data_IF_223644201340
#
_entry.id   IF_223644201340
#
_cell.length_a   1.000
_cell.length_b   1.000
_cell.length_c   1.000
_cell.angle_alpha   90.00
_cell.angle_beta   90.00
_cell.angle_gamma   90.00
#
_symmetry.space_group_name_H-M   'P 1'
#
loop_
_entity.id
_entity.type
_entity.pdbx_description
1 polymer ?
#
# COMPACT_ATOMS: atom_id res chain seq x y z
N UNK A 1 12.01 4.83 23.87
CA UNK A 1 13.52 5.10 24.10
C UNK A 1 12.86 7.03 23.98
N UNK A 2 13.44 7.82 25.01
CA UNK A 2 13.17 9.06 24.34
C UNK A 2 13.74 9.77 23.16
N UNK A 3 14.73 9.14 22.24
CA UNK A 3 14.57 9.27 20.89
C UNK A 3 13.04 8.83 20.35
N UNK A 4 12.73 7.91 20.44
CA UNK A 4 11.16 7.41 19.82
C UNK A 4 10.08 8.49 19.92
N UNK A 5 10.45 8.57 20.83
CA UNK A 5 8.68 9.71 21.21
C UNK A 5 9.34 11.25 20.86
N UNK A 6 10.52 11.71 20.68
CA UNK A 6 10.68 12.99 19.59
C UNK A 6 10.55 12.45 18.30
N UNK A 7 11.23 11.34 17.80
CA UNK A 7 10.79 11.21 16.47
C UNK A 7 9.20 10.89 15.56
N UNK A 8 8.44 10.28 17.11
CA UNK A 8 6.99 10.52 16.96
C UNK A 8 6.27 11.56 16.92
N UNK A 9 7.10 12.65 17.70
CA UNK A 9 6.44 13.99 18.02
C UNK A 9 6.77 15.00 16.17
N UNK A 10 7.60 14.67 15.62
CA UNK A 10 8.04 15.37 14.25
C UNK A 10 7.07 15.15 13.62
N UNK A 11 6.87 13.45 13.27
CA UNK A 11 6.05 12.36 12.65
C UNK A 11 4.58 13.32 12.26
N UNK A 12 3.85 13.53 13.30
CA UNK A 12 2.82 14.02 13.91
C UNK A 12 2.78 15.53 13.37
N UNK A 13 3.77 16.16 13.87
CA UNK A 13 3.30 17.59 13.51
C UNK A 13 3.75 17.55 11.71
N UNK A 14 4.44 16.90 11.25
CA UNK A 14 4.93 16.60 9.39
C UNK A 14 3.58 16.35 9.03
N UNK A 15 2.87 15.46 9.45
CA UNK A 15 1.70 15.06 9.03
C UNK A 15 0.27 16.03 8.79
N UNK A 16 0.51 16.56 10.02
CA UNK A 16 -0.93 17.46 10.25
C UNK A 16 -0.39 19.01 9.78
N UNK A 17 1.00 19.26 9.35
CA UNK A 17 1.19 20.71 8.63
C UNK A 17 1.10 19.91 6.98
N UNK A 18 1.13 18.69 6.70
CA UNK A 18 1.18 17.84 5.49
C UNK A 18 -0.52 18.22 4.76
N UNK A 19 -1.31 17.87 5.99
CA UNK A 19 -2.79 17.63 6.02
C UNK A 19 -3.28 19.14 5.89
N UNK A 20 -2.99 20.01 6.37
CA UNK A 20 -3.00 21.49 6.68
C UNK A 20 -2.68 22.22 4.82
N UNK A 21 -1.50 21.97 4.64
CA UNK A 21 -0.81 22.44 3.28
C UNK A 21 -1.77 21.32 1.83
N UNK A 22 -2.03 20.34 2.05
CA UNK A 22 -2.82 19.75 1.17
C UNK A 22 -4.75 20.51 1.31
N UNK A 23 -5.17 20.89 2.01
CA UNK A 23 -6.51 21.50 2.65
C UNK A 23 -6.15 22.81 1.50
N UNK A 24 -5.30 24.00 1.50
CA UNK A 24 -4.76 25.03 0.82
C UNK A 24 -4.83 24.89 -0.56
N UNK A 25 -4.36 24.06 -1.27
CA UNK A 25 -4.20 23.56 -2.84
C UNK A 25 -4.39 21.98 -2.99
N UNK A 26 -5.36 21.51 -2.92
CA UNK A 26 -5.82 20.08 -3.41
C UNK A 26 -5.35 19.57 -4.78
N UNK A 27 -5.37 20.89 -5.90
CA UNK A 27 -5.76 20.27 -6.90
C UNK A 27 -4.31 20.59 -7.90
N UNK A 28 -3.63 21.38 -6.85
CA UNK A 28 -1.98 21.43 -8.10
C UNK A 28 -0.41 20.60 -6.73
N UNK A 29 -1.34 20.20 -5.83
CA UNK A 29 0.20 19.90 -4.82
C UNK A 29 1.21 20.18 -5.70
N UNK A 30 1.42 21.21 -5.17
CA UNK A 30 2.84 21.48 -5.85
C UNK A 30 4.29 21.40 -4.96
N UNK A 31 3.81 20.90 -3.88
CA UNK A 31 5.37 20.33 -2.47
C UNK A 31 4.67 18.40 -2.69
N UNK A 32 4.20 17.84 -3.79
CA UNK A 32 3.74 16.36 -3.88
C UNK A 32 3.88 15.88 -2.55
N UNK A 33 2.73 16.57 -1.66
CA UNK A 33 2.22 16.20 -0.50
C UNK A 33 1.71 14.76 -0.88
N UNK A 34 1.00 14.48 -1.81
CA UNK A 34 0.01 13.33 -1.40
C UNK A 34 1.04 12.17 -1.58
N UNK A 35 2.59 12.17 -2.10
CA UNK A 35 3.60 11.01 -2.43
C UNK A 35 3.97 10.94 -0.40
N UNK A 36 3.88 11.75 0.28
CA UNK A 36 4.35 11.92 1.43
C UNK A 36 3.20 11.07 2.56
N UNK A 37 1.88 11.67 2.48
CA UNK A 37 1.27 11.34 3.32
C UNK A 37 1.10 9.96 3.50
N UNK A 38 1.20 9.05 2.71
CA UNK A 38 1.08 7.38 2.62
C UNK A 38 2.10 7.27 3.76
N UNK A 39 3.18 7.69 3.55
CA UNK A 39 3.90 7.36 4.52
C UNK A 39 4.81 7.75 6.15
N UNK A 40 3.99 9.15 6.15
CA UNK A 40 3.70 9.83 6.89
C UNK A 40 2.60 9.20 8.26
N UNK A 41 1.23 8.74 7.35
CA UNK A 41 0.57 8.27 7.96
C UNK A 41 0.67 6.59 8.53
N UNK A 42 1.50 6.06 7.29
CA UNK A 42 1.81 4.46 8.21
C UNK A 42 3.39 4.36 9.09
N UNK A 43 3.65 5.91 9.18
CA UNK A 43 5.10 5.66 10.45
C UNK A 43 4.32 6.41 11.39
N UNK A 44 3.46 6.98 11.67
CA UNK A 44 2.62 7.45 12.89
C UNK A 44 2.22 6.62 13.60
N UNK A 45 2.54 6.24 14.84
CA UNK A 45 2.05 5.23 16.25
C UNK A 45 0.72 5.19 16.21
N UNK A 46 0.21 6.49 15.60
CA UNK A 46 -1.14 6.84 15.95
C UNK A 46 -2.03 5.83 15.68
N UNK A 47 -3.17 5.34 15.51
CA UNK A 47 -4.12 4.75 15.02
C UNK A 47 -5.35 5.51 14.60
N UNK A 48 -5.47 6.99 14.69
CA UNK A 48 -5.96 8.12 14.50
C UNK A 48 -5.23 8.21 13.19
N UNK A 49 -4.70 8.75 13.19
CA UNK A 49 -3.63 8.86 11.85
C UNK A 49 -3.96 8.05 10.63
N UNK A 50 -3.83 6.75 10.85
CA UNK A 50 -3.92 5.61 9.83
C UNK A 50 -5.48 5.53 9.43
N UNK A 51 -5.79 5.99 10.57
CA UNK A 51 -7.76 5.70 10.23
C UNK A 51 -8.14 6.90 9.47
N UNK A 52 -7.59 7.94 9.66
CA UNK A 52 -7.55 9.16 8.72
C UNK A 52 -7.48 8.92 7.56
N UNK A 53 -6.09 8.52 7.14
CA UNK A 53 -5.88 7.79 5.93
C UNK A 53 -6.54 7.13 5.04
N UNK A 54 -7.16 5.82 5.87
CA UNK A 54 -8.11 5.19 4.95
C UNK A 54 -9.09 5.88 4.83
N UNK A 55 -10.12 6.76 5.45
CA UNK A 55 -11.06 6.90 5.33
C UNK A 55 -10.58 8.70 4.39
N UNK A 56 -9.30 9.07 4.09
CA UNK A 56 -9.36 9.84 3.09
C UNK A 56 -9.15 9.39 1.25
N UNK A 57 -8.96 8.17 1.66
CA UNK A 57 -8.89 7.23 0.48
C UNK A 57 -10.03 7.21 -0.36
N UNK A 58 -11.23 6.61 0.54
CA UNK A 58 -12.13 6.00 0.37
C UNK A 58 -13.39 7.12 0.08
N UNK A 59 -12.88 8.35 0.87
CA UNK A 59 -13.77 9.23 0.75
C UNK A 59 -13.76 9.74 -1.40
N UNK A 60 -12.93 9.64 -1.82
CA UNK A 60 -12.52 10.08 -3.27
C UNK A 60 -12.70 11.30 -3.24
N UNK A 61 -12.39 12.48 -2.13
CA UNK A 61 -12.74 14.35 -2.55
C UNK A 61 -11.53 14.35 -3.53
N UNK A 62 -9.56 14.00 -3.14
CA UNK A 62 -8.85 13.91 -4.15
C UNK A 62 -9.30 13.06 -5.23
N UNK A 63 -9.14 13.21 -6.58
CA UNK A 63 -8.65 12.21 -7.78
C UNK A 63 -7.67 13.24 -8.71
N UNK A 64 -7.05 11.86 -9.21
CA UNK A 64 -6.10 12.12 -10.26
C UNK A 64 -6.56 13.01 -11.60
N UNK A 65 -6.17 13.98 -11.87
CA UNK A 65 -6.20 14.54 -12.72
C UNK A 65 -4.89 14.41 -14.04
N UNK A 66 -4.79 13.37 -15.28
CA UNK A 66 -3.93 13.70 -15.97
C UNK A 66 -4.34 13.81 -17.62
N UNK A 67 -3.63 15.26 -18.08
CA UNK A 67 -4.03 15.47 -19.49
C UNK A 67 -3.20 14.59 -20.47
N UNK A 68 -4.13 13.89 -21.13
CA UNK A 68 -3.36 13.23 -22.05
C UNK A 68 -3.95 13.68 -23.22
N UNK A 69 -3.14 13.26 -25.14
CA UNK A 69 -3.65 13.84 -26.23
C UNK A 69 -5.10 13.42 -26.39
N UNK A 70 -5.85 12.93 -25.64
CA UNK A 70 -7.56 12.27 -25.87
C UNK A 70 -7.74 13.09 -25.29
N UNK A 71 -8.03 13.38 -24.34
CA UNK A 71 -8.39 14.08 -23.35
C UNK A 71 -7.77 14.65 -21.61
N UNK A 72 -8.87 14.65 -21.16
CA UNK A 72 -8.79 14.94 -19.34
C UNK A 72 -9.33 13.60 -18.64
N UNK A 73 -8.01 12.73 -18.17
CA UNK A 73 -8.18 11.17 -17.33
C UNK A 73 -8.63 11.25 -15.92
N UNK A 74 -9.53 11.06 -15.44
CA UNK A 74 -9.74 11.30 -13.78
C UNK A 74 -9.96 10.04 -13.37
N UNK A 75 -8.74 9.49 -12.47
CA UNK A 75 -8.25 8.57 -12.01
C UNK A 75 -8.35 8.21 -10.12
N UNK A 76 -8.84 7.30 -9.41
CA UNK A 76 -8.98 7.15 -8.12
C UNK A 76 -7.22 7.49 -7.84
N UNK A 77 -7.33 7.35 -6.47
CA UNK A 77 -5.80 7.78 -5.44
C UNK A 77 -5.63 6.18 -6.28
N UNK A 78 -6.29 5.30 -5.84
CA UNK A 78 -5.82 3.90 -5.90
C UNK A 78 -5.25 3.50 -7.23
N UNK A 79 -5.18 3.70 -8.09
CA UNK A 79 -4.62 3.93 -9.11
C UNK A 79 -3.09 4.33 -9.29
N UNK A 80 -2.38 4.87 -8.13
CA UNK A 80 -1.26 4.96 -7.70
C UNK A 80 -0.65 3.94 -7.06
N UNK A 81 0.33 3.18 -7.53
CA UNK A 81 1.11 1.92 -6.89
C UNK A 81 1.12 2.22 -5.44
N UNK A 82 1.52 3.73 -5.10
CA UNK A 82 2.23 3.87 -3.69
C UNK A 82 0.87 3.77 -3.12
N UNK A 83 -0.23 4.74 -2.94
CA UNK A 83 -1.25 4.35 -2.19
C UNK A 83 -1.77 3.84 -2.21
N UNK A 84 -1.92 3.02 -3.45
CA UNK A 84 -2.53 1.56 -3.51
C UNK A 84 -2.13 0.54 -2.25
N UNK A 85 -0.55 0.15 -2.29
CA UNK A 85 -0.42 -0.44 -1.71
C UNK A 85 0.01 0.23 0.41
N UNK A 86 0.10 1.38 0.50
CA UNK A 86 -0.25 1.83 1.76
C UNK A 86 -1.68 1.79 2.10
N UNK A 87 -2.29 1.69 1.22
CA UNK A 87 -3.66 1.69 1.65
C UNK A 87 -4.11 0.09 2.32
N UNK A 88 -3.75 -0.52 1.74
CA UNK A 88 -3.55 -1.57 2.24
C UNK A 88 -3.07 -2.17 3.32
N UNK A 89 -1.70 -1.69 3.93
CA UNK A 89 -1.28 -1.73 4.84
C UNK A 89 -1.67 -1.10 5.99
N UNK A 90 -2.03 0.29 5.21
CA UNK A 90 -2.92 1.06 6.29
C UNK A 90 -4.18 0.19 7.27
N UNK A 91 -5.11 -0.71 6.05
CA UNK A 91 -5.99 -1.47 6.65
C UNK A 91 -5.77 -2.51 7.30
N UNK A 92 -4.32 -3.45 6.71
CA UNK A 92 -3.81 -4.13 7.70
C UNK A 92 -3.66 -4.01 9.06
N UNK A 93 -2.82 -2.55 9.43
CA UNK A 93 -2.67 -2.22 10.11
C UNK A 93 -3.75 -2.09 11.66
N UNK A 94 -4.88 -1.56 11.19
CA UNK A 94 -6.29 -1.16 11.49
C UNK A 94 -7.03 -2.50 12.42
N UNK A 95 -6.97 -3.75 11.22
CA UNK A 95 -7.52 -4.93 11.46
C UNK A 95 -6.86 -5.62 12.66
N UNK A 96 -5.35 -5.38 13.03
CA UNK A 96 -4.69 -5.82 14.25
C UNK A 96 -4.97 -5.30 15.25
N UNK A 97 -5.21 -3.62 15.42
CA UNK A 97 -5.90 -3.52 16.40
C UNK A 97 -7.24 -3.70 16.59
N UNK A 98 -8.23 -4.07 15.87
CA UNK A 98 -9.50 -4.19 16.05
C UNK A 98 -9.93 -5.84 16.33
N UNK A 99 -8.93 -6.77 16.11
CA UNK A 99 -9.03 -8.36 15.42
C UNK A 99 -10.22 -8.74 15.04
N UNK A 100 -10.65 -7.80 14.10
CA UNK A 100 -12.18 -8.64 13.77
C UNK A 100 -12.10 -8.57 12.27
N UNK A 101 -12.51 -10.11 11.75
CA UNK A 101 -12.38 -10.71 11.32
C UNK A 101 -12.79 -10.36 9.29
N UNK A 102 -13.99 -9.55 9.72
CA UNK A 102 -14.12 -8.71 8.61
C UNK A 102 -12.67 -7.89 7.91
N UNK A 103 -12.44 -7.28 9.05
CA UNK A 103 -11.58 -5.99 8.79
C UNK A 103 -9.78 -6.61 8.32
N UNK A 104 -9.62 -7.74 8.30
CA UNK A 104 -8.58 -8.97 8.20
C UNK A 104 -9.04 -9.29 6.67
N UNK A 105 -9.85 -9.54 6.24
CA UNK A 105 -10.32 -9.97 5.20
C UNK A 105 -10.56 -8.36 4.25
N UNK A 106 -11.02 -7.47 4.21
CA UNK A 106 -10.77 -6.37 3.37
C UNK A 106 -9.76 -6.17 3.39
N UNK A 107 -8.51 -6.16 4.33
CA UNK A 107 -7.27 -5.94 4.03
C UNK A 107 -6.74 -6.94 3.44
N UNK A 108 -6.70 -7.98 3.57
CA UNK A 108 -6.30 -8.84 2.40
C UNK A 108 -6.45 -8.55 1.10
N UNK A 109 -8.03 -8.44 0.83
CA UNK A 109 -8.39 -8.19 -0.52
C UNK A 109 -7.58 -7.07 -1.19
N UNK A 110 -7.67 -5.89 -0.64
CA UNK A 110 -7.01 -4.91 -0.92
C UNK A 110 -5.20 -4.70 -1.24
N UNK A 111 -5.00 -5.38 -0.70
CA UNK A 111 -3.16 -5.90 -0.78
C UNK A 111 -3.05 -6.76 -1.86
N UNK A 112 -3.79 -8.11 -2.26
CA UNK A 112 -3.91 -8.39 -3.18
C UNK A 112 -4.42 -7.87 -4.81
N UNK A 113 -5.31 -7.01 -4.51
CA UNK A 113 -5.49 -6.09 -5.17
C UNK A 113 -4.45 -5.50 -5.93
N UNK A 114 -3.73 -4.86 -4.92
CA UNK A 114 -2.26 -3.76 -5.34
C UNK A 114 -1.39 -4.88 -5.96
N UNK A 115 -1.55 -5.80 -5.64
CA UNK A 115 -0.29 -6.81 -6.25
C UNK A 115 -0.83 -7.06 -7.51
N UNK A 116 -2.24 -7.71 -8.17
CA UNK A 116 -2.04 -7.65 -8.88
C UNK A 116 -2.32 -5.92 -9.95
N UNK A 117 -2.74 -4.80 -9.91
CA UNK A 117 -2.56 -3.65 -10.54
C UNK A 117 -1.48 -3.46 -10.48
N UNK A 118 -0.02 -3.40 -9.90
CA UNK A 118 0.84 -3.14 -10.02
C UNK A 118 2.25 -4.09 -9.29
N UNK A 119 1.93 -5.34 -10.11
CA UNK A 119 3.07 -6.44 -10.38
C UNK A 119 4.99 -6.25 -9.91
N UNK A 120 4.91 -5.01 -10.78
CA UNK A 120 6.74 -4.85 -11.30
C UNK A 120 6.87 -4.26 -9.77
N UNK A 121 6.05 -3.67 -8.68
CA UNK A 121 6.19 -2.73 -7.74
C UNK A 121 7.14 -4.09 -6.45
N UNK A 122 6.41 -5.21 -6.36
CA UNK A 122 6.56 -6.35 -5.84
C UNK A 122 7.94 -6.60 -5.82
N UNK A 123 8.94 -6.91 -6.59
CA UNK A 123 10.36 -7.06 -6.80
C UNK A 123 10.98 -6.31 -6.18
N UNK A 124 10.57 -5.15 -6.51
CA UNK A 124 11.52 -3.40 -6.15
C UNK A 124 11.51 -3.62 -4.47
N UNK A 125 10.33 -4.12 -3.71
CA UNK A 125 9.87 -3.80 -2.32
C UNK A 125 10.87 -4.78 -1.81
N UNK A 126 10.53 -6.27 -2.11
CA UNK A 126 11.35 -7.01 -1.86
C UNK A 126 13.18 -7.21 -1.88
N UNK A 127 13.48 -6.44 -2.58
CA UNK A 127 14.88 -6.28 -2.77
C UNK A 127 14.92 -4.78 -1.65
N UNK A 128 14.14 -4.02 -1.64
CA UNK A 128 14.92 -2.78 -1.37
C UNK A 128 14.72 -3.14 0.61
N UNK A 129 13.73 -3.95 0.85
CA UNK A 129 13.39 -4.70 2.74
C UNK A 129 14.59 -5.93 2.70
N UNK A 130 15.29 -6.18 1.73
CA UNK A 130 16.16 -7.18 1.71
C UNK A 130 15.93 -8.59 2.10
N UNK A 131 14.58 -8.79 1.76
CA UNK A 131 14.26 -10.10 1.81
C UNK A 131 14.83 -10.97 1.16
N UNK A 132 15.16 -11.94 1.84
CA UNK A 132 15.97 -13.17 0.97
C UNK A 132 14.74 -14.23 0.65
N UNK A 133 14.28 -14.24 -0.54
CA UNK A 133 13.48 -15.39 -1.05
C UNK A 133 14.19 -16.30 -1.32
N UNK A 134 15.65 -16.65 -0.54
CA UNK A 134 16.44 -18.01 -1.42
C UNK A 134 16.43 -18.81 0.24
N UNK A 135 16.30 -17.68 1.15
CA UNK A 135 16.27 -18.03 2.89
C UNK A 135 15.80 -18.98 3.64
N UNK A 136 16.38 -19.98 4.32
CA UNK A 136 14.99 -21.01 4.55
C UNK A 136 13.90 -20.86 5.52
N UNK A 137 13.70 -19.24 5.37
CA UNK A 137 12.58 -19.03 6.17
C UNK A 137 11.52 -18.50 5.08
N UNK A 138 11.96 -18.25 4.16
CA UNK A 138 11.10 -18.82 2.57
C UNK A 138 10.81 -20.20 1.91
N UNK A 139 12.17 -20.75 1.89
CA UNK A 139 11.99 -22.20 1.47
C UNK A 139 10.94 -23.13 1.94
N UNK A 140 10.26 -23.15 2.64
CA UNK A 140 8.65 -23.33 3.30
C UNK A 140 7.29 -23.09 2.31
N UNK A 141 7.10 -21.64 2.08
CA UNK A 141 5.83 -21.41 1.20
C UNK A 141 5.90 -19.64 0.48
N UNK A 142 5.42 -20.90 -0.91
CA UNK A 142 4.60 -19.15 -1.62
C UNK A 142 4.77 -18.09 -1.93
N UNK A 143 6.11 -17.55 -1.87
CA UNK A 143 6.76 -16.37 -2.82
C UNK A 143 7.28 -16.45 -4.02
N UNK A 144 8.29 -17.14 -4.12
CA UNK A 144 8.81 -17.56 -5.01
C UNK A 144 7.93 -18.20 -6.24
N UNK A 145 6.96 -18.88 -6.30
CA UNK A 145 6.21 -19.54 -7.39
C UNK A 145 5.18 -18.35 -8.05
N UNK A 146 4.64 -17.36 -6.99
CA UNK A 146 3.62 -16.13 -6.93
C UNK A 146 4.59 -14.94 -7.73
N UNK A 147 5.58 -14.35 -7.51
CA UNK A 147 6.86 -13.78 -8.19
C UNK A 147 7.10 -14.29 -9.70
N UNK A 148 7.29 -15.47 -9.68
CA UNK A 148 7.58 -16.19 -10.94
C UNK A 148 6.72 -15.94 -12.23
N UNK A 149 5.24 -16.49 -11.56
CA UNK A 149 3.52 -16.31 -12.18
C UNK A 149 3.68 -14.83 -12.52
N UNK A 150 3.87 -13.87 -11.81
CA UNK A 150 3.50 -12.52 -11.54
C UNK A 150 4.77 -12.35 -12.96
N UNK A 151 6.09 -12.35 -12.90
CA UNK A 151 7.34 -12.05 -13.80
C UNK A 151 7.08 -12.82 -15.28
N UNK A 152 5.58 -14.14 -15.26
CA UNK A 152 5.83 -14.64 -16.26
C UNK A 152 4.51 -14.06 -17.18
N UNK A 153 3.58 -13.59 -16.08
CA UNK A 153 2.05 -13.19 -16.53
C UNK A 153 2.31 -11.70 -17.07
N UNK A 154 3.37 -10.59 -16.97
CA UNK A 154 3.65 -9.10 -17.02
C UNK A 154 2.38 -8.86 -18.09
N UNK A 155 3.05 -9.51 -19.22
CA UNK A 155 2.53 -8.75 -20.45
C UNK A 155 0.93 -8.73 -20.90
N UNK A 156 0.62 -9.84 -20.60
CA UNK A 156 -0.54 -10.29 -20.65
C UNK A 156 -1.67 -9.66 -19.22
N UNK A 157 -1.47 -9.12 -18.43
CA UNK A 157 -1.90 -8.69 -17.45
C UNK A 157 -2.58 -7.46 -17.68
N UNK A 158 -1.18 -6.60 -18.00
CA UNK A 158 -1.56 -5.31 -18.52
C UNK A 158 -2.77 -5.03 -19.34
N UNK A 159 -3.40 -5.93 -20.17
CA UNK A 159 -3.96 -5.89 -21.91
C UNK A 159 -5.46 -6.34 -21.02
N UNK A 160 -5.44 -7.22 -20.28
CA UNK A 160 -6.81 -7.44 -19.40
C UNK A 160 -7.23 -6.87 -18.29
N UNK A 161 -8.09 -5.84 -18.08
CA UNK A 161 -9.12 -5.41 -17.01
C UNK A 161 -9.96 -6.84 -16.92
N UNK A 162 -9.92 -7.11 -15.72
CA UNK A 162 -10.54 -8.10 -14.62
C UNK A 162 -10.81 -9.32 -15.38
N UNK A 163 -9.76 -10.36 -15.72
CA UNK A 163 -10.33 -11.80 -15.29
C UNK A 163 -9.19 -12.79 -15.14
N UNK A 164 -8.82 -13.32 -13.62
CA UNK A 164 -8.04 -14.32 -13.38
C UNK A 164 -8.24 -15.73 -13.86
N UNK A 165 -7.49 -16.28 -14.82
CA UNK A 165 -7.42 -17.40 -15.08
C UNK A 165 -6.06 -18.49 -14.62
N UNK A 166 -5.68 -18.11 -13.66
CA UNK A 166 -3.61 -18.68 -13.01
C UNK A 166 -2.47 -18.29 -12.14
N UNK A 167 -3.24 -17.82 -11.03
CA UNK A 167 -2.33 -17.56 -10.03
C UNK A 167 -3.76 -17.87 -8.93
N UNK A 168 -2.86 -19.35 -8.10
CA UNK A 168 -4.18 -19.41 -7.13
C UNK A 168 -4.19 -18.34 -6.24
N UNK A 169 -5.57 -18.12 -5.98
CA UNK A 169 -5.60 -16.72 -5.29
C UNK A 169 -5.48 -17.24 -3.32
N UNK A 170 -5.67 -18.15 -3.89
CA UNK A 170 -5.57 -19.01 -1.81
C UNK A 170 -4.03 -18.72 -1.40
N UNK A 171 -2.90 -19.08 -2.55
CA UNK A 171 -1.48 -18.92 -2.43
C UNK A 171 -0.70 -17.45 -2.12
N UNK A 172 -1.81 -16.65 -2.82
CA UNK A 172 -1.32 -15.32 -2.88
C UNK A 172 -1.77 -14.27 -1.65
N UNK A 173 -3.12 -14.61 -1.19
CA UNK A 173 -3.30 -14.27 0.11
C UNK A 173 -2.28 -14.80 1.51
N UNK A 174 -2.41 -15.29 1.33
CA UNK A 174 -1.50 -16.61 2.83
C UNK A 174 0.00 -15.88 1.90
N UNK A 175 0.63 -15.80 0.90
CA UNK A 175 1.83 -14.50 0.72
C UNK A 175 1.87 -13.37 1.30
N UNK A 176 1.16 -12.47 0.84
CA UNK A 176 0.46 -11.54 0.95
C UNK A 176 0.90 -11.15 2.77
N UNK A 177 -0.60 -12.05 3.26
CA UNK A 177 -0.31 -11.64 4.86
C UNK A 177 0.74 -11.97 5.45
N UNK A 178 1.55 -13.26 4.97
CA UNK A 178 3.11 -13.21 5.48
C UNK A 178 3.94 -12.13 5.52
N UNK A 179 3.92 -11.85 4.18
CA UNK A 179 4.97 -9.88 3.88
C UNK A 179 4.04 -9.04 4.46
N UNK A 180 3.25 -8.62 4.98
CA UNK A 180 1.92 -7.60 5.74
C UNK A 180 2.83 -8.01 7.19
N UNK A 181 2.26 -8.71 8.18
CA UNK A 181 3.18 -8.95 9.41
C UNK A 181 4.84 -8.69 9.50
N UNK A 182 5.37 -9.34 8.73
CA UNK A 182 6.97 -8.84 8.39
C UNK A 182 6.96 -7.38 8.09
N UNK A 183 6.49 -6.60 7.48
CA UNK A 183 6.69 -5.65 6.88
C UNK A 183 6.18 -4.46 8.18
N UNK A 184 4.68 -5.10 8.72
CA UNK A 184 4.84 -4.51 9.74
C UNK A 184 5.67 -4.29 11.26
N UNK A 185 6.13 -5.44 11.82
CA UNK A 185 7.47 -5.67 12.56
C UNK A 185 8.54 -4.99 12.36
N UNK A 186 8.85 -4.68 11.12
CA UNK A 186 10.24 -4.07 10.87
C UNK A 186 9.75 -2.90 10.75
N UNK A 187 8.53 -1.74 10.64
CA UNK A 187 8.39 -0.77 10.53
C UNK A 187 8.08 0.09 12.08
N UNK A 188 7.20 -0.88 13.29
CA UNK A 188 7.57 -0.88 14.45
C UNK A 188 8.58 -0.62 15.21
#
# INVERSE_FOLDING_TARGET
SPTAFCMNSVITTALAASRFLLSLDPLRDPMAILLLLDNLSLTSTDDSSTAWFVGFVESNTVKLCHKTSEGEFYGSLLELPNLAYSYALALHHLAFTSESSDDVEKSTNALVEAIYRFPSVVPNLLDANKINLAGRSTNGTEWMPVVQQLHANWGTIQSQSLKYDGVDEGMLKRSALSAANKIIIITQ
#
